data_IF_130068219213
#
_entry.id   IF_130068219213
#
_cell.length_a   1.000
_cell.length_b   1.000
_cell.length_c   1.000
_cell.angle_alpha   90.00
_cell.angle_beta   90.00
_cell.angle_gamma   90.00
#
_symmetry.space_group_name_H-M   'P 1'
#
loop_
_entity.id
_entity.type
_entity.pdbx_description
1 polymer ?
#
# COMPACT_ATOMS: atom_id res chain seq x y z
N UNK A 1 -74.64 -16.66 -2.16
CA UNK A 1 -73.67 -16.15 -2.67
C UNK A 1 -72.83 -15.20 -2.20
N UNK A 2 -71.88 -15.11 -1.61
CA UNK A 2 -70.05 -15.04 -1.45
C UNK A 2 -70.49 -13.52 -0.50
N UNK A 3 -69.98 -13.94 0.28
CA UNK A 3 -68.71 -13.50 1.44
C UNK A 3 -67.74 -12.78 0.78
N UNK A 4 -67.58 -11.49 1.43
CA UNK A 4 -66.62 -10.46 0.84
C UNK A 4 -66.08 -10.26 2.51
N UNK A 5 -65.00 -10.45 3.23
CA UNK A 5 -63.65 -10.54 3.33
C UNK A 5 -63.41 -8.60 3.52
N UNK A 6 -63.14 -9.22 5.09
CA UNK A 6 -61.94 -7.90 5.74
C UNK A 6 -61.04 -7.15 5.13
N UNK A 7 -60.68 -6.52 4.97
CA UNK A 7 -59.01 -5.96 4.94
C UNK A 7 -58.76 -4.58 5.89
N UNK A 8 -58.30 -4.78 7.03
CA UNK A 8 -57.34 -4.13 7.70
C UNK A 8 -56.62 -3.85 7.18
N UNK A 9 -56.31 -2.32 6.57
CA UNK A 9 -54.87 -2.06 5.97
C UNK A 9 -54.05 -1.69 7.38
N UNK A 10 -53.17 -2.69 8.13
CA UNK A 10 -52.03 -2.36 8.78
C UNK A 10 -51.05 -1.54 8.31
N UNK A 11 -50.85 -0.67 8.43
CA UNK A 11 -49.87 0.74 8.63
C UNK A 11 -48.40 0.03 9.01
N UNK A 12 -47.72 -0.66 8.53
CA UNK A 12 -45.76 -0.95 8.95
C UNK A 12 -45.36 0.15 8.21
N UNK A 13 -44.96 0.67 9.49
CA UNK A 13 -43.91 2.32 9.20
C UNK A 13 -42.90 1.21 9.75
N UNK A 14 -41.79 0.95 8.51
CA UNK A 14 -40.25 0.89 8.57
C UNK A 14 -39.75 1.65 8.77
N UNK A 15 -38.98 1.22 9.74
CA UNK A 15 -37.96 2.65 10.41
C UNK A 15 -36.90 1.86 9.70
N UNK A 16 -36.44 2.50 8.38
CA UNK A 16 -35.13 1.75 7.87
C UNK A 16 -34.21 2.64 8.71
N UNK A 17 -33.50 1.96 9.34
CA UNK A 17 -32.33 2.29 10.01
C UNK A 17 -31.09 2.46 9.09
N UNK A 18 -31.28 3.91 8.69
CA UNK A 18 -30.03 4.02 7.69
C UNK A 18 -28.64 3.94 8.59
N UNK A 19 -27.87 2.79 8.95
CA UNK A 19 -26.22 3.14 9.11
C UNK A 19 -25.82 3.93 8.21
N UNK A 20 -25.50 5.69 8.68
CA UNK A 20 -24.59 6.07 8.07
C UNK A 20 -22.59 5.42 8.96
N UNK A 21 -22.49 4.22 7.80
CA UNK A 21 -21.00 4.09 8.09
C UNK A 21 -20.49 5.98 8.13
N UNK A 22 -19.46 6.32 9.49
CA UNK A 22 -19.65 7.79 9.31
C UNK A 22 -17.92 7.24 8.92
N UNK A 23 -17.68 8.15 7.45
CA UNK A 23 -16.53 8.21 6.96
C UNK A 23 -15.67 7.79 7.91
N UNK A 24 -14.65 7.11 8.06
CA UNK A 24 -13.53 7.34 9.02
C UNK A 24 -12.63 8.06 8.92
N UNK A 25 -12.32 9.51 9.55
CA UNK A 25 -11.45 10.24 9.26
C UNK A 25 -10.08 9.69 9.67
N UNK A 26 -9.17 9.29 8.51
CA UNK A 26 -8.40 8.42 9.22
C UNK A 26 -6.64 9.68 8.77
N UNK A 27 -6.77 9.62 10.12
CA UNK A 27 -5.42 10.72 10.68
C UNK A 27 -4.25 11.00 9.62
N UNK A 28 -3.69 9.62 9.63
CA UNK A 28 -2.70 9.11 9.61
C UNK A 28 -2.15 9.38 7.85
N UNK A 29 -1.20 9.30 7.43
CA UNK A 29 -0.90 9.71 6.33
C UNK A 29 0.66 8.10 5.54
N UNK A 30 0.57 8.20 4.22
CA UNK A 30 1.15 6.92 3.54
C UNK A 30 2.19 7.54 2.86
N UNK A 31 3.44 6.92 2.92
CA UNK A 31 4.56 7.55 2.20
C UNK A 31 5.23 6.26 1.46
N UNK A 32 4.65 6.16 0.02
CA UNK A 32 4.81 5.01 -0.34
C UNK A 32 5.96 5.49 -1.74
N UNK A 33 7.52 4.36 -1.08
CA UNK A 33 8.15 4.70 -2.42
C UNK A 33 8.69 3.56 -3.19
N UNK A 34 8.77 3.72 -4.33
CA UNK A 34 8.92 3.14 -5.00
C UNK A 34 10.72 2.10 -5.30
N UNK A 35 11.07 2.60 -4.59
CA UNK A 35 12.93 1.89 -3.98
C UNK A 35 13.60 2.59 -4.54
N UNK A 36 15.01 2.01 -4.51
CA UNK A 36 16.60 2.47 -5.04
C UNK A 36 16.75 3.34 -4.25
N UNK A 37 18.09 4.43 -4.54
CA UNK A 37 18.28 5.68 -3.39
C UNK A 37 17.20 6.61 -3.56
N UNK A 38 17.18 6.93 -1.67
CA UNK A 38 16.03 7.97 -1.27
C UNK A 38 17.01 9.59 -1.11
N UNK A 39 16.89 10.05 -2.01
CA UNK A 39 17.49 11.79 -1.72
C UNK A 39 17.37 12.30 -0.59
N UNK A 40 18.02 12.93 -0.28
CA UNK A 40 17.65 13.81 1.09
C UNK A 40 16.54 14.20 1.85
N UNK A 41 16.40 15.11 -0.02
CA UNK A 41 14.90 15.94 0.09
C UNK A 41 13.65 15.16 0.45
N UNK A 42 14.13 13.63 0.37
CA UNK A 42 12.27 12.88 0.30
C UNK A 42 12.86 12.51 2.19
N UNK A 43 13.65 12.30 2.42
CA UNK A 43 14.14 11.39 3.89
C UNK A 43 13.99 12.66 5.04
N UNK A 44 14.03 14.09 4.73
CA UNK A 44 13.49 15.24 5.02
C UNK A 44 11.87 15.31 4.77
N UNK A 45 11.50 15.30 3.95
CA UNK A 45 9.91 15.00 3.52
C UNK A 45 9.27 13.96 4.55
N UNK A 46 10.03 12.65 4.63
CA UNK A 46 9.67 11.92 5.68
C UNK A 46 9.34 12.53 7.29
N UNK A 47 10.64 13.22 7.46
CA UNK A 47 10.71 13.51 8.50
C UNK A 47 9.54 14.45 8.78
N UNK A 48 9.47 15.57 8.14
CA UNK A 48 8.24 16.22 8.40
C UNK A 48 7.13 16.36 8.23
N UNK A 49 6.73 15.35 6.91
CA UNK A 49 5.17 14.44 7.31
C UNK A 49 4.80 13.83 9.01
N UNK A 50 6.25 13.32 9.27
CA UNK A 50 5.65 12.39 10.31
C UNK A 50 5.18 13.02 11.56
N UNK A 51 6.15 14.40 11.64
CA UNK A 51 6.35 15.01 12.59
C UNK A 51 7.64 14.86 13.82
N UNK A 52 8.46 13.56 13.62
CA UNK A 52 9.46 13.44 14.35
C UNK A 52 10.26 14.08 14.84
N UNK A 53 10.68 14.93 13.79
CA UNK A 53 11.36 16.23 14.46
C UNK A 53 11.00 17.39 15.54
N UNK A 54 9.73 17.43 16.11
CA UNK A 54 8.94 17.92 17.04
C UNK A 54 8.31 17.00 18.15
N UNK A 55 8.91 15.74 18.31
CA UNK A 55 8.86 15.06 19.64
C UNK A 55 8.47 13.51 18.86
N UNK A 56 8.05 13.03 19.90
CA UNK A 56 8.19 11.15 19.89
C UNK A 56 8.76 10.50 19.08
N UNK A 57 8.63 9.39 18.39
CA UNK A 57 10.05 8.85 18.01
C UNK A 57 9.32 7.79 16.64
N UNK A 58 10.34 7.30 15.77
CA UNK A 58 9.95 6.54 14.65
C UNK A 58 10.74 5.02 14.78
N UNK A 59 10.02 4.30 14.31
CA UNK A 59 10.45 2.73 14.20
C UNK A 59 10.64 2.20 12.44
N UNK A 60 11.69 1.18 12.79
CA UNK A 60 12.23 0.76 11.42
C UNK A 60 11.57 -0.53 11.44
N UNK A 61 10.64 -1.10 10.37
CA UNK A 61 10.35 -2.73 10.00
C UNK A 61 11.48 -3.01 9.48
N UNK A 62 12.29 -3.98 9.78
CA UNK A 62 13.14 -4.33 8.66
C UNK A 62 12.83 -6.09 8.16
N UNK A 63 11.04 -6.70 8.64
CA UNK A 63 11.75 -7.88 8.32
C UNK A 63 11.44 -8.77 6.48
N UNK A 64 11.02 -7.38 5.99
CA UNK A 64 11.28 -7.60 4.24
C UNK A 64 12.46 -8.49 3.70
N UNK A 65 14.00 -8.19 4.76
CA UNK A 65 15.18 -8.40 4.20
C UNK A 65 15.53 -9.41 4.70
N UNK A 66 16.32 -10.21 4.08
CA UNK A 66 16.99 -11.42 4.54
C UNK A 66 18.29 -10.87 5.79
N UNK A 67 18.55 -9.67 5.82
CA UNK A 67 19.21 -9.34 7.05
C UNK A 67 18.92 -8.68 7.40
N UNK A 68 17.80 -8.28 8.40
CA UNK A 68 17.13 -7.37 9.13
C UNK A 68 17.56 -6.61 10.09
N UNK A 69 18.99 -6.87 10.67
CA UNK A 69 19.97 -5.77 11.60
C UNK A 69 20.51 -4.68 10.12
N UNK A 70 21.03 -4.92 9.39
CA UNK A 70 21.75 -4.43 8.53
C UNK A 70 20.46 -3.26 8.05
N UNK A 71 19.46 -3.90 7.52
CA UNK A 71 18.34 -3.07 6.62
C UNK A 71 17.96 -2.68 7.70
N UNK A 72 17.80 -2.33 9.15
CA UNK A 72 17.23 -1.41 10.36
C UNK A 72 18.59 -0.27 10.02
N UNK A 73 19.93 -0.77 10.43
CA UNK A 73 20.81 -0.11 10.37
C UNK A 73 21.04 1.17 9.11
N UNK A 74 20.76 1.12 7.89
CA UNK A 74 20.92 1.61 6.79
C UNK A 74 19.70 2.54 6.94
N UNK A 75 18.47 1.93 7.13
CA UNK A 75 17.24 3.13 7.07
C UNK A 75 17.00 3.71 8.55
N UNK A 76 18.00 3.54 9.61
CA UNK A 76 17.87 4.99 10.51
C UNK A 76 19.09 5.93 10.47
N UNK A 77 20.05 5.24 9.61
CA UNK A 77 21.29 5.97 9.51
C UNK A 77 21.47 7.14 8.48
N UNK A 78 19.52 6.80 7.19
CA UNK A 78 19.44 7.86 6.90
C UNK A 78 18.62 9.07 6.96
N UNK A 79 17.91 8.89 8.38
CA UNK A 79 17.72 9.97 9.21
C UNK A 79 18.65 10.45 10.28
N UNK A 80 19.41 9.84 10.85
CA UNK A 80 20.62 10.40 11.60
C UNK A 80 21.58 11.16 10.91
N UNK A 81 21.79 10.94 9.71
CA UNK A 81 22.45 11.80 8.78
C UNK A 81 21.58 13.39 8.52
N UNK A 82 20.29 13.44 8.82
CA UNK A 82 19.60 14.73 9.02
C UNK A 82 19.68 15.04 10.58
N UNK A 83 20.23 14.70 11.08
CA UNK A 83 19.91 14.98 12.57
C UNK A 83 18.52 14.42 13.69
N UNK A 84 18.39 13.79 12.94
CA UNK A 84 17.15 12.92 13.74
C UNK A 84 16.87 12.19 13.97
N UNK A 85 17.83 11.61 15.51
CA UNK A 85 18.26 10.48 16.24
C UNK A 85 17.25 9.53 16.82
N UNK A 86 16.05 10.00 16.72
CA UNK A 86 15.43 9.30 17.66
C UNK A 86 14.47 7.88 16.71
N UNK A 87 14.89 7.89 15.53
CA UNK A 87 14.59 6.72 15.17
C UNK A 87 15.20 5.35 15.18
N UNK A 88 14.70 3.99 15.56
CA UNK A 88 15.12 3.08 15.83
C UNK A 88 14.82 1.81 15.19
N UNK A 89 15.47 0.20 15.11
CA UNK A 89 14.97 -0.71 14.34
C UNK A 89 13.98 -1.66 15.51
N UNK A 90 13.01 -2.00 14.77
CA UNK A 90 12.66 -2.82 15.61
C UNK A 90 11.85 -4.36 14.72
N UNK A 91 12.42 -5.34 15.18
CA UNK A 91 12.42 -6.44 14.28
C UNK A 91 11.82 -7.51 15.24
N UNK A 92 10.67 -8.15 14.38
CA UNK A 92 9.87 -9.14 15.08
C UNK A 92 10.24 -10.71 13.66
N UNK A 93 10.03 -11.27 14.62
CA UNK A 93 10.18 -12.72 13.92
C UNK A 93 8.97 -13.41 13.96
N UNK A 94 9.11 -14.84 13.08
CA UNK A 94 7.50 -15.92 13.16
C UNK A 94 7.70 -16.57 14.66
N UNK A 95 5.87 -16.43 14.62
CA UNK A 95 5.78 -17.16 15.91
C UNK A 95 6.20 -16.98 17.06
N UNK A 96 6.77 -15.28 17.46
CA UNK A 96 7.61 -15.12 18.34
C UNK A 96 6.69 -14.72 19.90
N UNK A 97 7.12 -14.99 20.82
CA UNK A 97 6.23 -14.20 21.94
C UNK A 97 6.23 -12.72 21.89
N UNK A 98 5.07 -12.02 21.41
CA UNK A 98 4.94 -10.38 21.38
C UNK A 98 5.17 -9.95 22.93
N UNK A 99 5.84 -9.13 23.41
CA UNK A 99 6.12 -8.35 24.81
C UNK A 99 5.15 -7.04 24.70
N UNK A 100 4.81 -6.79 25.83
CA UNK A 100 3.98 -5.23 25.69
C UNK A 100 4.74 -4.54 25.31
N UNK A 101 6.34 -4.12 24.92
CA UNK A 101 7.21 -3.16 25.22
C UNK A 101 6.96 -3.11 23.54
N UNK A 102 7.12 -4.40 23.10
CA UNK A 102 7.28 -4.34 21.29
C UNK A 102 6.26 -3.40 20.82
N UNK A 103 4.86 -4.14 21.19
CA UNK A 103 3.81 -3.86 20.97
C UNK A 103 3.22 -2.51 21.24
N UNK A 104 3.71 -1.85 22.57
CA UNK A 104 3.66 -0.58 22.93
C UNK A 104 4.77 0.45 21.91
N UNK A 105 5.20 -0.19 21.38
CA UNK A 105 6.35 0.55 20.52
C UNK A 105 5.91 1.00 18.99
N UNK A 106 5.25 -0.35 18.66
CA UNK A 106 4.16 0.42 17.08
C UNK A 106 3.37 1.47 17.33
N UNK A 107 2.10 1.18 18.36
CA UNK A 107 1.18 1.94 18.77
C UNK A 107 1.33 3.34 18.85
N UNK A 108 2.65 3.40 19.82
CA UNK A 108 3.04 5.24 19.44
C UNK A 108 3.92 5.72 19.13
N UNK A 109 4.24 5.28 17.98
CA UNK A 109 5.27 5.63 17.14
C UNK A 109 4.86 6.61 16.23
N UNK A 110 5.44 7.69 15.75
CA UNK A 110 5.06 8.83 15.19
C UNK A 110 5.63 8.76 13.32
N UNK A 111 6.57 7.40 13.47
CA UNK A 111 7.06 7.08 11.69
C UNK A 111 6.73 5.54 12.04
N UNK A 112 6.31 4.75 11.26
CA UNK A 112 6.44 3.06 10.56
C UNK A 112 6.75 3.35 9.64
N UNK A 113 8.31 3.11 9.80
CA UNK A 113 9.00 3.30 8.29
C UNK A 113 9.08 1.62 8.20
N UNK A 114 8.62 0.52 6.55
CA UNK A 114 8.71 -0.83 6.12
C UNK A 114 10.13 -0.44 5.67
N UNK A 115 11.28 -1.21 5.51
CA UNK A 115 11.94 -1.39 4.87
C UNK A 115 11.56 -2.31 3.26
N UNK A 116 12.39 -2.18 2.47
CA UNK A 116 12.79 -3.41 1.38
C UNK A 116 13.27 -4.51 1.50
N UNK A 117 12.83 -5.52 0.35
CA UNK A 117 13.10 -7.06 0.63
C UNK A 117 12.60 -7.96 -0.48
N UNK A 118 11.66 -8.70 0.33
CA UNK A 118 10.38 -9.64 0.20
C UNK A 118 9.27 -9.22 0.87
N UNK A 119 7.98 -8.57 -0.15
CA UNK A 119 6.85 -8.29 0.80
C UNK A 119 6.28 -9.61 1.50
N UNK A 120 6.85 -10.65 0.46
CA UNK A 120 5.76 -11.84 1.64
C UNK A 120 6.16 -12.36 2.94
N UNK A 121 8.14 -12.08 2.61
CA UNK A 121 8.25 -12.66 3.82
C UNK A 121 8.08 -11.95 5.32
N UNK A 122 7.61 -10.10 5.19
CA UNK A 122 7.00 -9.31 5.89
C UNK A 122 5.45 -9.72 6.19
N UNK A 123 4.88 -10.01 5.04
CA UNK A 123 3.55 -10.51 5.20
C UNK A 123 3.15 -12.01 6.47
N UNK A 124 4.30 -12.51 5.60
CA UNK A 124 4.72 -13.99 6.79
C UNK A 124 4.66 -14.05 8.41
N UNK A 125 4.84 -12.94 8.79
CA UNK A 125 5.05 -12.38 9.69
C UNK A 125 3.82 -11.58 11.02
N UNK A 126 3.41 -10.53 10.07
CA UNK A 126 2.73 -9.49 10.40
C UNK A 126 1.17 -9.86 9.71
N UNK A 127 1.01 -10.86 9.13
CA UNK A 127 -0.77 -10.71 8.40
C UNK A 127 -1.03 -11.45 9.81
N UNK A 128 -2.58 -11.43 9.89
CA UNK A 128 -3.36 -12.10 11.18
C UNK A 128 -2.61 -11.31 12.59
N UNK A 129 -1.68 -11.28 13.05
CA UNK A 129 -1.31 -10.74 13.93
C UNK A 129 -1.47 -9.69 15.06
N UNK A 130 -1.20 -9.31 15.86
CA UNK A 130 -1.29 -8.31 16.64
C UNK A 130 -0.46 -6.93 16.01
N UNK A 131 0.31 -7.54 15.55
CA UNK A 131 1.29 -6.17 14.68
C UNK A 131 0.64 -5.61 13.83
N UNK A 132 -0.08 -6.47 12.98
CA UNK A 132 -1.30 -5.86 11.64
C UNK A 132 -1.80 -4.90 12.67
N UNK A 133 -2.74 -5.22 13.50
CA UNK A 133 -3.86 -4.26 14.00
C UNK A 133 -3.35 -3.24 14.55
N UNK A 134 -1.92 -3.37 15.69
CA UNK A 134 -1.25 -2.13 15.65
C UNK A 134 -0.91 -1.40 14.85
N UNK A 135 -0.07 -1.36 13.60
CA UNK A 135 -0.03 -0.64 12.40
C UNK A 135 -1.05 0.35 11.74
N UNK A 136 -2.18 -0.38 11.67
CA UNK A 136 -3.61 0.21 11.21
C UNK A 136 -3.64 1.25 12.73
N UNK A 137 -3.99 0.66 13.72
CA UNK A 137 -4.07 1.86 15.13
C UNK A 137 -3.40 2.99 14.65
N UNK A 138 -2.23 2.66 14.69
CA UNK A 138 -0.95 3.62 14.51
C UNK A 138 -1.16 4.82 13.66
N UNK A 139 -1.94 3.89 11.92
CA UNK A 139 -1.93 5.32 10.75
C UNK A 139 -3.17 5.75 11.25
N UNK A 140 -4.74 5.11 11.70
CA UNK A 140 -5.28 5.72 12.13
C UNK A 140 -5.38 6.98 12.92
N UNK A 141 -4.49 6.60 14.19
CA UNK A 141 -4.49 7.87 15.11
C UNK A 141 -3.23 8.99 14.31
N UNK A 142 -2.61 8.96 13.41
CA UNK A 142 -1.94 10.38 12.65
C UNK A 142 -0.70 9.70 12.66
N UNK A 143 -0.26 8.39 12.66
CA UNK A 143 0.99 8.43 12.52
C UNK A 143 1.15 8.10 10.85
N UNK A 144 2.40 8.31 10.56
CA UNK A 144 3.17 8.21 8.92
C UNK A 144 3.24 6.80 9.07
N UNK A 145 2.83 5.99 8.09
CA UNK A 145 3.42 4.78 7.72
C UNK A 145 4.02 4.87 6.39
N UNK A 146 5.34 4.96 6.20
CA UNK A 146 6.27 4.89 5.22
C UNK A 146 6.78 3.54 4.89
N UNK A 147 6.93 3.22 3.46
CA UNK A 147 7.78 1.60 2.94
C UNK A 147 8.26 1.96 2.18
N UNK A 148 9.09 1.09 1.48
CA UNK A 148 10.17 1.34 0.08
C UNK A 148 10.62 -0.15 -0.37
N UNK A 149 9.64 -0.46 -1.65
CA UNK A 149 10.37 -1.72 -2.21
C UNK A 149 8.87 -2.73 -1.83
N UNK A 150 9.31 -3.69 -1.48
CA UNK A 150 8.93 -4.92 -0.33
C UNK A 150 7.73 -3.66 0.34
N UNK A 151 8.07 -2.85 1.11
CA UNK A 151 7.28 -2.23 2.29
C UNK A 151 6.44 -1.07 1.08
N UNK A 152 6.25 -0.59 -0.19
CA UNK A 152 5.54 0.10 -0.44
C UNK A 152 4.73 -1.29 -1.28
N UNK A 153 4.83 -2.46 -1.24
CA UNK A 153 3.94 -3.53 -2.03
C UNK A 153 2.46 -3.79 -1.14
N UNK A 154 2.87 -4.09 0.42
CA UNK A 154 2.17 -3.97 1.18
C UNK A 154 1.02 -3.31 1.71
N UNK A 155 1.50 -2.01 1.23
CA UNK A 155 0.56 -0.87 1.67
C UNK A 155 -0.82 -1.43 0.85
N UNK A 156 -0.75 -1.78 -0.43
CA UNK A 156 -2.43 -2.05 -0.66
C UNK A 156 -2.74 -3.04 -0.43
N UNK A 157 -4.05 -2.99 -0.15
CA UNK A 157 -4.75 -4.58 0.07
C UNK A 157 -4.69 -5.79 -1.13
N UNK A 158 -4.48 -5.56 -2.20
CA UNK A 158 -4.70 -6.24 -3.25
C UNK A 158 -2.52 -5.88 -3.44
N UNK A 159 -1.98 -6.88 -2.93
CA UNK A 159 -0.62 -6.95 -3.21
C UNK A 159 0.12 -7.45 -4.21
N UNK A 160 0.69 -7.42 -5.12
CA UNK A 160 1.55 -7.97 -6.07
C UNK A 160 2.64 -9.06 -5.18
N UNK A 161 2.59 -9.89 -5.74
CA UNK A 161 3.88 -11.09 -5.01
C UNK A 161 5.13 -11.01 -5.48
N UNK A 162 5.16 -10.70 -7.02
CA UNK A 162 6.33 -10.58 -7.89
C UNK A 162 6.23 -11.93 -8.15
N UNK A 163 5.40 -13.03 -8.00
CA UNK A 163 5.31 -14.47 -8.73
C UNK A 163 4.77 -14.18 -10.50
N UNK A 164 5.78 -14.85 -11.32
CA UNK A 164 4.56 -14.64 -12.57
C UNK A 164 4.29 -16.36 -13.12
N UNK A 165 2.89 -16.47 -12.96
CA UNK A 165 2.26 -17.93 -12.63
C UNK A 165 2.55 -18.81 -13.60
N UNK A 166 2.46 -18.53 -14.86
CA UNK A 166 2.67 -18.97 -16.32
C UNK A 166 3.98 -18.93 -17.07
N UNK A 167 4.98 -18.28 -15.70
CA UNK A 167 6.49 -18.50 -16.34
C UNK A 167 6.98 -18.38 -14.77
N UNK A 168 7.53 -18.97 -14.30
CA UNK A 168 7.67 -19.61 -13.25
C UNK A 168 9.31 -19.27 -12.20
N UNK A 169 9.98 -19.04 -13.75
CA UNK A 169 11.38 -18.32 -13.54
C UNK A 169 11.28 -16.62 -13.01
N UNK A 170 12.00 -16.32 -11.81
CA UNK A 170 11.91 -15.13 -11.87
C UNK A 170 12.48 -14.11 -12.76
N UNK A 171 11.46 -13.08 -13.07
CA UNK A 171 12.09 -11.98 -14.29
C UNK A 171 11.42 -10.40 -13.57
N UNK A 172 12.83 -9.80 -13.41
CA UNK A 172 12.18 -8.24 -12.99
C UNK A 172 11.18 -7.37 -13.87
N UNK A 173 11.07 -8.32 -15.29
CA UNK A 173 10.03 -7.80 -16.05
C UNK A 173 9.47 -8.80 -16.61
N UNK A 174 7.55 -8.83 -16.95
CA UNK A 174 7.45 -10.13 -17.47
C UNK A 174 7.13 -9.66 -19.04
N UNK A 175 7.25 -10.33 -19.77
CA UNK A 175 7.17 -10.41 -20.94
C UNK A 175 6.11 -10.57 -21.83
N UNK A 176 5.21 -11.02 -20.73
CA UNK A 176 3.79 -11.43 -21.53
C UNK A 176 2.72 -10.70 -21.08
N UNK A 177 1.67 -10.22 -21.45
CA UNK A 177 0.54 -9.89 -21.05
C UNK A 177 -1.02 -10.89 -21.13
N UNK A 178 -0.80 -11.31 -20.35
CA UNK A 178 -1.62 -12.79 -20.23
C UNK A 178 -2.84 -12.83 -18.91
N UNK A 179 -4.05 -13.45 -19.23
CA UNK A 179 -5.04 -13.69 -18.01
C UNK A 179 -4.23 -14.36 -16.84
N UNK A 180 -5.12 -14.24 -15.63
CA UNK A 180 -3.84 -15.08 -14.38
C UNK A 180 -2.49 -15.59 -14.43
N UNK A 181 -1.67 -14.38 -14.95
CA UNK A 181 -0.58 -14.23 -15.18
C UNK A 181 0.10 -13.99 -14.03
N UNK A 182 -0.63 -13.32 -13.04
CA UNK A 182 -0.44 -12.34 -11.85
C UNK A 182 -0.30 -13.05 -10.24
N UNK A 183 0.18 -13.49 -9.84
CA UNK A 183 0.16 -14.19 -8.36
C UNK A 183 -0.63 -12.53 -7.41
N UNK A 184 -0.92 -12.56 -6.47
CA UNK A 184 -1.71 -11.22 -5.75
C UNK A 184 -2.02 -12.27 -4.29
N UNK A 185 -1.57 -11.64 -3.23
CA UNK A 185 -2.24 -12.00 -2.21
C UNK A 185 -2.38 -10.70 -1.62
N UNK A 186 -3.69 -10.89 0.01
CA UNK A 186 -3.40 -9.78 0.49
C UNK A 186 -2.08 -8.95 1.73
N UNK A 187 -2.17 -7.81 1.07
CA UNK A 187 -0.96 -7.26 1.83
C UNK A 187 -1.72 -6.33 3.02
N UNK A 188 -1.26 -4.88 3.96
CA UNK A 188 -1.77 -4.43 5.00
C UNK A 188 -3.44 -4.22 4.68
N UNK A 189 -3.35 -3.54 3.31
CA UNK A 189 -4.55 -2.50 3.54
C UNK A 189 -5.26 -1.25 4.31
N UNK A 190 -3.94 -0.63 4.19
CA UNK A 190 -3.65 0.55 4.74
C UNK A 190 -4.40 1.80 3.29
N UNK A 191 -4.56 0.70 2.41
CA UNK A 191 -4.95 1.64 1.37
C UNK A 191 -5.67 0.35 0.21
N UNK A 192 -6.79 0.59 -0.07
CA UNK A 192 -8.15 -0.41 -0.13
C UNK A 192 -8.35 0.11 -1.83
N UNK A 193 -7.88 1.07 -2.26
CA UNK A 193 -8.88 1.42 -3.93
C UNK A 193 -7.21 1.56 -4.77
N UNK A 194 -6.06 1.26 -4.22
CA UNK A 194 -4.88 1.27 -5.71
C UNK A 194 -4.50 -0.08 -5.33
N UNK A 195 -3.65 -0.68 -6.15
CA UNK A 195 -2.62 -1.81 -6.39
C UNK A 195 -1.17 -0.82 -6.86
N UNK A 196 -0.77 -1.17 -5.93
CA UNK A 196 1.32 -0.65 -6.21
C UNK A 196 2.15 -1.84 -6.29
N UNK A 197 2.91 -0.97 -7.74
CA UNK A 197 3.53 -1.63 -8.50
C UNK A 197 5.02 -0.47 -7.82
N UNK A 198 6.64 -1.51 -7.31
CA UNK A 198 7.96 -0.32 -7.25
C UNK A 198 8.64 -0.45 -8.53
N UNK A 199 9.90 -0.50 -8.00
CA UNK A 199 10.88 -0.51 -9.02
C UNK A 199 10.45 0.20 -10.79
N UNK A 200 9.10 0.75 -10.88
CA UNK A 200 8.18 0.45 -12.02
C UNK A 200 9.25 0.25 -13.23
N UNK A 201 9.34 1.85 -13.71
CA UNK A 201 9.76 2.28 -14.83
C UNK A 201 11.32 1.46 -15.01
N UNK A 202 11.73 1.50 -13.69
CA UNK A 202 13.51 0.87 -13.88
C UNK A 202 13.26 -0.43 -14.48
N UNK A 203 12.15 -1.25 -13.79
CA UNK A 203 11.99 -2.99 -14.12
C UNK A 203 10.98 -2.68 -15.35
N UNK A 204 10.53 -1.83 -16.04
CA UNK A 204 9.92 -2.14 -16.87
C UNK A 204 8.29 -2.61 -16.40
N UNK A 205 8.20 -2.64 -15.52
CA UNK A 205 7.11 -3.72 -15.14
C UNK A 205 5.20 -3.30 -15.28
N UNK A 206 5.25 -2.93 -16.68
CA UNK A 206 3.97 -2.47 -17.07
C UNK A 206 2.95 -3.66 -17.62
N UNK A 207 3.68 -4.35 -18.17
CA UNK A 207 2.96 -5.63 -18.36
C UNK A 207 2.04 -6.32 -17.42
N UNK A 208 3.09 -6.41 -16.10
CA UNK A 208 2.31 -7.01 -15.01
C UNK A 208 0.84 -5.72 -14.01
N UNK A 209 1.72 -4.75 -13.95
CA UNK A 209 0.26 -3.67 -13.76
C UNK A 209 -0.74 -3.24 -14.83
N UNK A 210 -0.72 -3.24 -15.63
CA UNK A 210 -1.61 -3.83 -17.36
C UNK A 210 -2.44 -4.73 -16.46
N UNK A 211 -1.58 -5.96 -17.13
CA UNK A 211 -2.51 -7.12 -16.53
C UNK A 211 -3.22 -7.00 -15.00
N UNK A 212 -2.96 -6.77 -14.28
CA UNK A 212 -3.59 -6.60 -13.03
C UNK A 212 -4.88 -5.62 -13.07
N UNK A 213 -4.50 -4.44 -13.79
CA UNK A 213 -6.01 -3.61 -13.82
C UNK A 213 -6.89 -4.06 -14.77
N UNK A 214 -6.29 -4.68 -15.79
CA UNK A 214 -7.65 -5.37 -16.34
C UNK A 214 -8.47 -6.44 -16.01
N UNK A 215 -7.79 -7.62 -14.99
CA UNK A 215 -8.02 -8.29 -14.10
C UNK A 215 -9.08 -7.80 -12.85
N UNK A 216 -8.49 -6.66 -12.24
CA UNK A 216 -9.13 -6.03 -10.90
C UNK A 216 -9.69 -4.66 -11.57
N UNK A 217 -10.66 -4.57 -12.53
CA UNK A 217 -10.78 -2.89 -13.13
C UNK A 217 -11.19 -1.83 -11.75
N UNK A 218 -11.69 -2.34 -10.44
CA UNK A 218 -12.28 -1.41 -9.41
C UNK A 218 -11.17 -0.76 -9.08
N UNK A 219 -9.42 -1.52 -8.99
CA UNK A 219 -8.73 -1.00 -8.54
C UNK A 219 -8.08 0.37 -9.43
N UNK A 220 -7.13 1.15 -8.77
CA UNK A 220 -6.25 2.43 -9.47
C UNK A 220 -4.91 1.67 -9.83
N UNK A 221 -4.07 1.22 -10.89
CA UNK A 221 -2.62 0.67 -10.30
C UNK A 221 -1.70 2.27 -10.28
N UNK A 222 -0.87 2.05 -9.48
CA UNK A 222 -0.17 2.73 -9.34
C UNK A 222 1.50 2.56 -9.34
N UNK A 223 2.07 2.64 -10.59
CA UNK A 223 3.17 2.24 -10.32
C UNK A 223 4.32 3.46 -10.36
N UNK A 224 5.07 3.23 -9.32
CA UNK A 224 6.25 3.99 -8.56
C UNK A 224 7.89 3.64 -8.75
N UNK A 225 8.28 4.74 -9.68
CA UNK A 225 9.69 4.44 -10.27
C UNK A 225 10.93 4.36 -8.67
N UNK A 226 12.14 4.29 -9.11
CA UNK A 226 13.12 4.92 -8.15
C UNK A 226 12.81 5.81 -7.71
N UNK A 227 13.48 6.00 -6.78
CA UNK A 227 13.87 7.72 -6.24
C UNK A 227 12.72 8.26 -5.94
N UNK A 228 11.51 8.03 -6.25
CA UNK A 228 10.13 8.15 -5.78
C UNK A 228 9.32 7.81 -5.28
N UNK A 229 8.48 8.76 -4.49
CA UNK A 229 7.17 8.14 -4.00
C UNK A 229 6.17 8.89 -3.98
N UNK A 230 4.91 8.35 -3.50
CA UNK A 230 3.82 8.77 -3.55
C UNK A 230 3.50 9.21 -1.79
N UNK A 231 2.57 10.44 -1.45
CA UNK A 231 2.23 10.89 -0.39
C UNK A 231 0.78 11.09 -0.35
N UNK A 232 0.05 10.08 0.04
CA UNK A 232 -1.30 9.71 0.61
C UNK A 232 -1.87 10.62 1.86
N UNK A 233 -2.45 11.51 1.31
CA UNK A 233 -3.26 12.18 2.51
C UNK A 233 -4.81 11.93 2.61
N UNK A 234 -5.58 11.40 3.32
CA UNK A 234 -6.79 11.20 2.67
C UNK A 234 -7.00 11.04 1.53
N UNK A 235 -7.93 11.34 0.49
CA UNK A 235 -8.15 10.64 -0.74
C UNK A 235 -6.92 12.07 -2.20
N UNK A 236 -6.21 12.37 -1.55
CA UNK A 236 -5.09 13.33 -1.83
C UNK A 236 -3.83 12.37 -2.52
N UNK A 237 -3.34 12.27 -3.48
CA UNK A 237 -1.78 11.71 -3.29
C UNK A 237 -0.96 12.96 -3.97
N UNK A 238 0.06 13.21 -3.38
CA UNK A 238 1.08 14.15 -4.34
C UNK A 238 2.45 13.08 -4.68
N UNK A 239 2.97 12.85 -5.53
CA UNK A 239 4.15 12.79 -5.99
C UNK A 239 5.29 13.17 -5.38
N UNK A 240 6.65 12.84 -5.36
CA UNK A 240 7.41 13.29 -4.45
C UNK A 240 8.89 12.68 -4.75
N UNK A 241 10.25 13.41 -5.14
CA UNK A 241 11.45 12.62 -5.47
C UNK A 241 11.71 13.19 -6.39
N UNK A 242 12.37 12.65 -7.60
CA UNK A 242 13.26 12.43 -8.89
C UNK A 242 12.75 11.96 -10.15
N UNK A 243 11.72 10.85 -9.93
CA UNK A 243 11.27 10.24 -11.48
C UNK A 243 9.41 10.24 -11.34
N UNK A 244 9.01 9.22 -11.70
CA UNK A 244 7.56 9.48 -11.95
C UNK A 244 6.47 8.63 -11.72
N UNK A 245 5.64 8.75 -11.63
CA UNK A 245 4.58 7.78 -11.07
C UNK A 245 3.44 7.62 -12.19
N UNK A 246 3.68 6.43 -12.89
CA UNK A 246 2.44 5.94 -13.89
C UNK A 246 1.32 5.25 -13.00
N UNK A 247 0.29 5.81 -13.73
CA UNK A 247 -1.12 5.92 -12.89
C UNK A 247 -2.31 4.95 -14.30
N UNK A 248 -2.82 3.94 -13.90
CA UNK A 248 -3.58 2.94 -15.12
C UNK A 248 -5.00 2.83 -14.26
N UNK A 249 -5.96 2.75 -14.58
CA UNK A 249 -7.14 2.65 -14.92
C UNK A 249 -8.17 2.02 -15.94
N UNK A 250 -9.12 1.19 -15.42
CA UNK A 250 -10.15 0.86 -16.29
C UNK A 250 -11.48 1.09 -16.26
N UNK A 251 -12.07 2.53 -16.59
CA UNK A 251 -13.16 2.54 -16.22
C UNK A 251 -14.44 2.20 -16.73
N UNK A 252 -14.06 1.23 -17.92
CA UNK A 252 -15.20 0.77 -19.01
C UNK A 252 -15.34 -0.93 -18.39
N UNK A 253 -14.52 -1.48 -17.35
CA UNK A 253 -14.20 -2.75 -16.97
C UNK A 253 -13.96 -3.43 -17.85
N UNK A 254 -13.11 -3.39 -19.33
CA UNK A 254 -12.65 -3.76 -20.69
C UNK A 254 -11.56 -4.96 -19.92
N UNK A 255 -12.31 -6.14 -20.61
CA UNK A 255 -11.31 -7.33 -20.84
C UNK A 255 -11.86 -8.49 -21.99
N UNK A 256 -10.75 -8.48 -22.87
CA UNK A 256 -11.43 -10.14 -23.49
C UNK A 256 -10.17 -11.00 -23.08
N UNK A 257 -10.04 -11.97 -23.72
CA UNK A 257 -9.17 -13.47 -24.13
C UNK A 257 -9.38 -13.89 -24.68
N UNK A 258 -8.22 -13.84 -25.78
CA UNK A 258 -7.96 -14.98 -26.34
C UNK A 258 -6.40 -15.52 -26.82
N UNK A 259 -6.32 -17.02 -26.25
CA UNK A 259 -5.14 -18.05 -26.57
C UNK A 259 -4.36 -17.49 -25.17
N UNK A 260 -5.08 -17.40 -24.01
CA UNK A 260 -4.44 -17.13 -22.70
C UNK A 260 -4.04 -15.24 -22.51
N UNK A 261 -3.75 -14.60 -24.18
CA UNK A 261 -3.65 -13.47 -24.29
C UNK A 261 -4.97 -12.18 -23.25
N UNK A 262 -4.55 -11.23 -22.95
CA UNK A 262 -5.42 -10.09 -22.28
C UNK A 262 -5.38 -9.12 -23.75
N UNK A 263 -6.71 -8.44 -23.42
CA UNK A 263 -7.00 -7.64 -24.14
C UNK A 263 -8.12 -6.55 -23.33
N UNK A 264 -7.49 -5.13 -23.81
CA UNK A 264 -8.59 -4.30 -22.88
C UNK A 264 -8.28 -3.03 -24.11
N UNK A 265 -9.74 -2.21 -23.90
CA UNK A 265 -9.95 -0.73 -24.63
C UNK A 265 -10.03 0.31 -23.63
N UNK A 266 -10.00 1.65 -24.15
CA UNK A 266 -10.23 2.29 -22.89
C UNK A 266 -9.25 2.34 -21.83
N UNK A 267 -8.53 1.83 -21.70
CA UNK A 267 -7.25 1.83 -20.21
C UNK A 267 -6.71 3.46 -20.44
N UNK A 268 -7.17 4.27 -19.22
CA UNK A 268 -6.65 5.36 -19.00
C UNK A 268 -4.95 5.04 -18.13
N UNK A 269 -3.96 6.14 -19.01
CA UNK A 269 -3.05 6.10 -18.71
C UNK A 269 -2.23 7.62 -18.29
N UNK A 270 -2.15 8.16 -16.91
CA UNK A 270 -1.58 9.53 -16.35
C UNK A 270 0.11 8.89 -16.03
N UNK A 271 0.58 10.05 -16.24
CA UNK A 271 1.97 9.84 -15.72
C UNK A 271 2.04 11.11 -15.00
N UNK A 272 2.24 10.74 -14.06
CA UNK A 272 3.13 12.12 -13.37
C UNK A 272 4.14 12.35 -12.32
N UNK A 273 4.52 13.56 -12.42
CA UNK A 273 6.08 14.21 -11.72
C UNK A 273 6.21 14.54 -11.06
N UNK A 274 7.47 15.00 -9.99
CA UNK A 274 7.36 15.20 -8.47
C UNK A 274 6.42 16.69 -8.66
N UNK A 275 5.55 16.96 -7.42
CA UNK A 275 4.89 18.21 -7.21
C UNK A 275 3.82 17.86 -8.07
N UNK A 276 2.79 16.88 -8.57
CA UNK A 276 1.60 16.97 -9.19
C UNK A 276 0.85 16.34 -8.10
N UNK A 277 -0.28 16.15 -8.61
CA UNK A 277 -1.23 16.15 -7.40
C UNK A 277 -2.31 15.12 -8.34
N UNK A 278 -2.92 14.11 -7.92
CA UNK A 278 -4.10 13.43 -8.28
C UNK A 278 -5.17 12.65 -6.74
N UNK A 279 -6.04 12.36 -7.24
CA UNK A 279 -7.14 12.00 -6.55
C UNK A 279 -7.46 10.28 -6.67
N UNK A 280 -7.33 9.64 -5.54
CA UNK A 280 -7.64 7.96 -5.37
C UNK A 280 -9.50 8.10 -4.99
N UNK A 281 -10.17 7.25 -5.04
CA UNK A 281 -11.80 6.80 -5.08
C UNK A 281 -11.90 6.55 -3.19
#
# INVERSE_FOLDING_TARGET
MNLKRLLIAGLCLGYALQSSAQEMDIKGKLFIIGGGSRPASMVDRIVKESGIDKGGYGIVLPMSSSEPDSSAYYATNQFYKLGVNNVYGLNFVKDEVLTVSKLDSIRNAKLIYISGGDQNKFMDIVQGTEIEVLIHEAYENGSLIAGTSAGAAVMSEMMITGTEMKHPKYNATYRHLESENIETKTGLGLITTIIVDQHFVYRSRYNRLLTAIIEYPELTGVGIDESTAILVSGKTVEVVGESQVVVFKNPDTSKTTFNDKIGAHGIILNIYLPGETFKID
#
